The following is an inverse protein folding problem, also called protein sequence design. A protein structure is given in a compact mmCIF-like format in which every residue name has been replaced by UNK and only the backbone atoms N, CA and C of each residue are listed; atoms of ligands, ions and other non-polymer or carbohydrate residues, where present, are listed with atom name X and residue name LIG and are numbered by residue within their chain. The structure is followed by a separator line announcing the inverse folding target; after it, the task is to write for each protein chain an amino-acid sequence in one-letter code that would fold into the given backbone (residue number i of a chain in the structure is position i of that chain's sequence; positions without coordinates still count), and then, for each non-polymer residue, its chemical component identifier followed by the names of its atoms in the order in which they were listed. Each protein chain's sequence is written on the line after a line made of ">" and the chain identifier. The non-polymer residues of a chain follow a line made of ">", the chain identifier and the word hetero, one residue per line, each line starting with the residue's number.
data_IF_238275084770
#
_entry.id   IF_238275084770
#
_cell.length_a   1.000
_cell.length_b   1.000
_cell.length_c   1.000
_cell.angle_alpha   90.00
_cell.angle_beta   90.00
_cell.angle_gamma   90.00
#
_symmetry.space_group_name_H-M   'P 1'
#
loop_
_entity.id
_entity.type
_entity.pdbx_description
1 polymer ?
#
# COMPACT_ATOMS: atom_id res chain seq x y z
N UNK A 1 -35.21 28.35 -20.17
CA UNK A 1 -34.88 27.17 -19.01
C UNK A 1 -33.84 25.92 -19.06
N UNK A 2 -32.95 26.08 -18.28
CA UNK A 2 -31.54 25.61 -18.30
C UNK A 2 -31.64 23.98 -17.76
N UNK A 3 -31.49 23.64 -18.63
CA UNK A 3 -31.31 21.58 -18.23
C UNK A 3 -29.77 21.38 -18.14
N UNK A 4 -29.21 21.44 -16.99
CA UNK A 4 -27.81 20.72 -16.41
C UNK A 4 -28.02 19.67 -16.54
N UNK A 5 -27.08 18.25 -17.92
CA UNK A 5 -26.56 17.11 -17.48
C UNK A 5 -25.92 16.94 -16.08
N UNK A 6 -26.37 16.17 -15.40
CA UNK A 6 -24.91 15.90 -14.56
C UNK A 6 -24.00 14.75 -14.86
N UNK A 7 -22.72 15.18 -15.16
CA UNK A 7 -21.92 13.97 -15.48
C UNK A 7 -21.42 13.17 -14.65
N UNK A 8 -21.67 11.84 -14.15
CA UNK A 8 -21.56 11.06 -13.60
C UNK A 8 -20.18 10.35 -13.42
N UNK A 9 -19.20 10.58 -12.82
CA UNK A 9 -18.39 9.90 -12.70
C UNK A 9 -18.01 8.78 -12.10
N UNK A 10 -17.79 7.92 -13.05
CA UNK A 10 -17.72 6.26 -12.18
C UNK A 10 -16.06 6.37 -11.62
N UNK A 11 -15.85 6.29 -10.87
CA UNK A 11 -14.29 5.97 -10.00
C UNK A 11 -14.22 4.84 -10.07
N UNK A 12 -13.06 4.16 -10.94
CA UNK A 12 -12.67 2.74 -11.46
C UNK A 12 -12.41 1.94 -10.00
N UNK A 13 -12.21 2.44 -8.89
CA UNK A 13 -12.61 1.97 -7.72
C UNK A 13 -13.13 1.60 -6.79
N UNK A 14 -14.23 2.04 -6.38
CA UNK A 14 -15.57 1.66 -6.62
C UNK A 14 -16.36 0.98 -6.91
N UNK A 15 -16.71 -0.87 -7.30
CA UNK A 15 -18.12 -1.18 -7.02
C UNK A 15 -18.24 -2.38 -6.15
N UNK A 16 -19.39 -1.96 -5.27
CA UNK A 16 -20.23 -2.18 -4.64
C UNK A 16 -20.84 -3.32 -5.36
N UNK A 17 -21.14 -4.53 -4.88
CA UNK A 17 -22.21 -5.32 -5.30
C UNK A 17 -23.30 -4.88 -5.11
N UNK A 18 -24.78 -4.81 -5.53
CA UNK A 18 -26.03 -4.61 -5.83
C UNK A 18 -26.55 -6.37 -5.23
N UNK A 19 -27.47 -6.04 -4.78
CA UNK A 19 -28.04 -7.31 -4.37
C UNK A 19 -29.12 -7.82 -5.55
N UNK A 20 -29.17 -8.63 -5.81
CA UNK A 20 -30.03 -9.27 -6.73
C UNK A 20 -31.53 -9.21 -7.05
N UNK A 21 -32.17 -8.75 -8.23
CA UNK A 21 -33.60 -9.11 -8.64
C UNK A 21 -34.01 -9.32 -10.07
N UNK A 22 -34.99 -10.18 -10.00
CA UNK A 22 -35.77 -10.53 -11.26
C UNK A 22 -35.94 -10.55 -12.25
N UNK A 23 -35.45 -11.10 -13.65
CA UNK A 23 -36.31 -11.73 -14.42
C UNK A 23 -37.09 -10.29 -15.47
N UNK A 24 -36.02 -10.47 -16.71
CA UNK A 24 -36.62 -10.61 -18.55
C UNK A 24 -37.65 -9.14 -19.00
N UNK A 25 -37.76 -9.34 -20.25
CA UNK A 25 -36.98 -8.89 -21.20
C UNK A 25 -36.87 -8.21 -22.29
N UNK A 26 -36.18 -7.92 -22.87
CA UNK A 26 -35.56 -7.25 -24.35
C UNK A 26 -36.89 -6.87 -25.43
N UNK A 27 -36.18 -5.74 -26.17
CA UNK A 27 -36.72 -5.41 -27.62
C UNK A 27 -35.68 -5.09 -28.52
N UNK A 28 -35.02 -5.31 -29.44
CA UNK A 28 -34.46 -4.85 -30.97
C UNK A 28 -33.47 -4.14 -30.68
N UNK A 29 -32.55 -4.38 -32.08
CA UNK A 29 -31.70 -3.63 -32.73
C UNK A 29 -32.77 -2.36 -33.78
N UNK A 30 -31.75 -2.43 -34.89
CA UNK A 30 -30.82 -2.17 -35.28
C UNK A 30 -29.99 -1.01 -35.15
N UNK A 31 -27.94 -0.86 -35.62
CA UNK A 31 -27.06 -0.84 -36.01
C UNK A 31 -27.01 0.45 -37.35
N UNK A 32 -26.38 1.27 -37.26
CA UNK A 32 -26.02 1.84 -38.68
C UNK A 32 -23.92 1.80 -38.80
N UNK A 33 -23.74 1.69 -40.13
CA UNK A 33 -22.54 1.31 -40.33
C UNK A 33 -21.73 2.66 -40.88
N UNK A 34 -21.28 2.50 -40.93
CA UNK A 34 -20.13 3.15 -42.07
C UNK A 34 -18.70 2.76 -42.25
N UNK A 35 -17.95 1.84 -43.08
CA UNK A 35 -16.97 2.48 -43.16
C UNK A 35 -15.51 3.62 -43.93
N UNK A 36 -14.34 3.03 -44.11
CA UNK A 36 -13.35 4.16 -44.99
C UNK A 36 -12.68 4.92 -44.05
N UNK A 37 -11.36 5.21 -44.22
CA UNK A 37 -10.48 4.23 -45.49
C UNK A 37 -8.79 4.48 -44.94
N UNK A 38 -8.28 3.44 -45.25
CA UNK A 38 -6.75 3.44 -44.79
C UNK A 38 -5.74 4.20 -46.00
N UNK A 39 -4.80 5.00 -45.52
CA UNK A 39 -3.70 5.13 -46.61
C UNK A 39 -2.31 5.25 -45.67
N UNK A 40 -2.12 3.82 -45.87
CA UNK A 40 -0.34 3.99 -45.88
C UNK A 40 0.21 4.37 -46.64
N UNK A 41 1.53 5.48 -46.58
CA UNK A 41 2.75 5.71 -47.08
C UNK A 41 3.99 5.22 -46.39
N UNK A 42 4.97 4.58 -48.08
CA UNK A 42 6.17 4.01 -47.60
C UNK A 42 6.68 4.88 -48.03
N UNK A 43 8.54 5.05 -47.48
CA UNK A 43 9.44 5.11 -48.93
C UNK A 43 10.97 4.94 -47.41
N UNK A 44 11.43 4.28 -47.22
CA UNK A 44 12.76 3.88 -48.42
C UNK A 44 13.27 5.14 -47.90
N UNK A 45 14.86 4.97 -47.57
CA UNK A 45 15.95 3.80 -47.21
C UNK A 45 17.24 4.08 -47.87
N UNK A 46 18.11 4.67 -47.55
CA UNK A 46 19.20 4.65 -48.15
C UNK A 46 20.78 4.86 -46.71
N UNK A 47 21.46 3.99 -46.95
CA UNK A 47 22.50 3.10 -46.23
C UNK A 47 23.71 3.67 -46.48
N UNK A 48 24.73 3.93 -45.27
CA UNK A 48 26.16 3.12 -44.97
C UNK A 48 27.09 4.32 -45.53
N UNK A 49 28.01 4.92 -44.86
CA UNK A 49 29.67 4.73 -44.71
C UNK A 49 29.53 5.18 -43.54
N UNK A 50 30.80 4.24 -42.77
CA UNK A 50 31.31 4.22 -41.58
C UNK A 50 32.48 4.73 -41.38
N UNK A 51 33.06 5.49 -40.02
CA UNK A 51 34.48 5.20 -39.88
C UNK A 51 33.95 5.14 -38.25
N UNK A 52 34.83 4.38 -37.37
CA UNK A 52 34.46 4.04 -36.19
C UNK A 52 35.84 4.80 -35.14
N UNK A 53 36.07 4.82 -33.69
CA UNK A 53 35.84 5.87 -33.07
C UNK A 53 37.02 6.47 -32.55
N UNK A 54 36.81 7.78 -31.99
CA UNK A 54 37.65 8.04 -31.19
C UNK A 54 37.42 9.06 -29.61
N UNK A 55 36.30 8.15 -28.90
CA UNK A 55 36.71 8.23 -27.90
C UNK A 55 36.75 9.73 -27.24
N UNK A 56 35.90 10.54 -26.69
CA UNK A 56 36.20 11.38 -25.58
C UNK A 56 34.75 12.03 -25.18
N UNK A 57 34.96 11.27 -23.67
CA UNK A 57 33.62 11.73 -23.09
C UNK A 57 33.90 12.90 -22.08
N UNK A 58 33.62 13.70 -21.59
CA UNK A 58 33.64 14.58 -20.37
C UNK A 58 32.90 13.69 -19.54
N UNK A 59 34.06 13.17 -18.77
CA UNK A 59 33.47 12.74 -17.19
C UNK A 59 32.61 13.98 -16.53
N UNK A 60 31.71 14.13 -16.24
CA UNK A 60 31.05 15.13 -15.32
C UNK A 60 31.10 13.62 -14.01
N UNK A 61 32.19 13.76 -13.32
CA UNK A 61 31.84 13.42 -11.72
C UNK A 61 30.63 13.99 -11.20
N UNK A 62 29.39 13.35 -11.35
CA UNK A 62 28.56 13.85 -9.99
C UNK A 62 28.78 12.93 -8.51
N UNK A 63 29.05 13.41 -8.03
CA UNK A 63 29.79 12.98 -6.69
C UNK A 63 28.13 13.58 -5.90
N UNK A 64 27.45 12.49 -5.88
CA UNK A 64 25.97 11.91 -5.39
C UNK A 64 26.84 11.52 -3.62
N UNK A 65 26.97 11.87 -3.02
CA UNK A 65 27.24 12.29 -1.40
C UNK A 65 25.91 12.99 -1.05
N UNK A 66 24.87 11.61 -1.24
CA UNK A 66 23.34 11.74 -0.51
C UNK A 66 24.08 11.40 0.80
N UNK A 67 23.98 12.51 1.70
CA UNK A 67 24.19 12.73 3.18
C UNK A 67 22.74 11.90 3.75
N UNK A 68 23.00 10.34 3.88
CA UNK A 68 21.72 9.67 4.26
C UNK A 68 20.72 10.06 5.51
N UNK A 69 19.56 11.40 5.03
CA UNK A 69 18.86 11.50 5.98
C UNK A 69 18.71 10.46 7.14
N UNK A 70 19.11 10.27 8.32
CA UNK A 70 19.02 9.34 9.36
C UNK A 70 17.48 9.29 9.61
N UNK A 71 16.40 8.35 9.27
CA UNK A 71 15.08 8.26 9.86
C UNK A 71 15.17 8.19 11.10
N UNK A 72 13.96 9.22 11.32
CA UNK A 72 13.61 8.97 13.16
C UNK A 72 12.94 8.03 13.34
N UNK A 73 13.93 7.17 14.29
CA UNK A 73 13.60 5.57 14.79
C UNK A 73 13.27 5.41 16.05
N UNK A 74 12.32 5.08 16.46
CA UNK A 74 11.85 4.77 17.48
C UNK A 74 11.38 3.33 18.14
N UNK A 75 11.56 2.89 19.01
CA UNK A 75 10.97 1.64 19.58
C UNK A 75 10.13 1.81 21.30
N UNK A 76 8.98 1.50 21.14
CA UNK A 76 8.19 1.56 22.32
C UNK A 76 7.76 0.08 22.97
N UNK A 77 8.36 -0.29 24.45
CA UNK A 77 7.56 -1.79 24.56
C UNK A 77 6.83 -1.76 25.49
N UNK A 78 5.51 -2.40 25.16
CA UNK A 78 4.26 -1.99 25.96
C UNK A 78 3.76 -3.63 27.00
N UNK A 79 3.06 -3.39 27.74
CA UNK A 79 2.35 -5.12 28.12
C UNK A 79 1.63 -5.66 27.22
N UNK A 80 1.17 -6.30 26.59
CA UNK A 80 0.50 -6.55 25.45
C UNK A 80 -0.83 -6.40 25.09
N UNK A 81 -1.71 -6.24 26.22
CA UNK A 81 -2.69 -5.07 26.96
C UNK A 81 -3.05 -3.82 26.94
N UNK A 82 -1.92 -3.38 26.70
CA UNK A 82 -1.56 -2.00 27.08
C UNK A 82 -1.60 -1.14 25.46
N UNK A 83 -0.60 -1.91 24.57
CA UNK A 83 -0.15 -1.50 23.05
C UNK A 83 -1.30 -0.64 22.34
N UNK A 84 -2.93 -1.14 22.94
CA UNK A 84 -3.61 -0.80 21.91
C UNK A 84 -4.14 0.48 22.23
N UNK A 85 -3.56 1.10 23.23
CA UNK A 85 -3.73 2.82 23.60
C UNK A 85 -3.14 3.73 22.68
N UNK A 86 -1.71 3.79 23.29
CA UNK A 86 -0.87 4.58 22.55
C UNK A 86 -0.68 4.36 21.29
N UNK A 87 -0.82 3.26 20.52
CA UNK A 87 -1.06 2.86 18.80
C UNK A 87 -2.42 3.52 18.59
N UNK A 88 -3.51 3.67 19.26
CA UNK A 88 -4.64 4.06 18.57
C UNK A 88 -4.51 6.21 18.83
N UNK A 89 -3.79 6.37 19.74
CA UNK A 89 -3.44 7.57 19.91
C UNK A 89 -1.96 8.14 19.05
N UNK A 90 -1.80 7.50 18.76
CA UNK A 90 -0.62 7.61 17.76
C UNK A 90 -1.16 8.00 15.90
N UNK A 91 -1.83 7.15 15.68
CA UNK A 91 -3.13 7.06 14.93
C UNK A 91 -3.85 8.06 14.75
N UNK A 92 -4.49 8.42 16.15
CA UNK A 92 -5.08 9.96 15.84
C UNK A 92 -4.55 11.55 15.62
N UNK A 93 -3.71 11.24 16.42
CA UNK A 93 -2.63 12.22 15.95
C UNK A 93 -1.57 12.65 14.98
N UNK A 94 -1.13 11.21 13.96
CA UNK A 94 -1.40 11.61 12.41
C UNK A 94 -2.26 11.82 11.57
N UNK A 95 -3.55 11.55 12.00
CA UNK A 95 -4.60 11.04 11.29
C UNK A 95 -4.88 13.17 11.38
N UNK A 96 -5.69 14.06 12.60
CA UNK A 96 -4.93 15.01 12.98
C UNK A 96 -4.19 15.92 12.12
N UNK A 97 -3.30 15.49 12.23
CA UNK A 97 -1.73 16.35 11.61
C UNK A 97 -1.88 16.27 9.97
N UNK A 98 -2.35 15.16 9.47
CA UNK A 98 -2.11 15.33 8.01
C UNK A 98 -3.34 15.91 7.72
N UNK A 99 -5.19 15.79 8.31
CA UNK A 99 -6.06 16.30 7.79
C UNK A 99 -5.67 17.57 8.09
N UNK A 100 -4.87 18.35 8.87
CA UNK A 100 -5.06 19.83 8.64
C UNK A 100 -3.93 20.27 7.63
N UNK A 101 -2.80 19.47 7.02
CA UNK A 101 -1.67 19.45 6.47
C UNK A 101 -2.45 19.31 4.83
N UNK A 102 -3.33 19.00 5.12
CA UNK A 102 -3.31 18.25 3.62
C UNK A 102 -4.87 18.52 2.96
N UNK A 103 -5.72 18.58 4.03
CA UNK A 103 -7.28 18.23 4.09
C UNK A 103 -7.97 16.90 4.11
N UNK A 104 -6.50 15.58 4.06
CA UNK A 104 -6.81 14.32 4.02
C UNK A 104 -6.09 13.14 5.03
N UNK A 105 -5.95 12.12 5.28
CA UNK A 105 -4.95 11.08 6.25
C UNK A 105 -5.56 10.30 5.01
N UNK A 106 -4.25 9.45 4.47
CA UNK A 106 -3.90 8.05 3.50
C UNK A 106 -3.22 7.33 4.50
N UNK A 107 -4.03 6.05 5.22
CA UNK A 107 -3.78 5.25 5.56
C UNK A 107 -3.07 3.50 5.41
N UNK A 108 -2.46 2.64 4.95
CA UNK A 108 -2.13 2.17 4.16
C UNK A 108 -2.45 0.49 5.40
N UNK A 109 -2.94 -0.46 5.66
CA UNK A 109 -2.95 -1.24 6.61
C UNK A 109 -2.55 -2.99 6.14
N UNK A 110 -1.69 -3.64 7.12
CA UNK A 110 -1.65 -5.00 6.62
C UNK A 110 -2.80 -5.67 7.79
N UNK A 111 -2.80 -7.04 7.10
CA UNK A 111 -3.49 -8.20 8.22
C UNK A 111 -2.81 -8.47 9.62
N UNK A 112 -3.38 -9.25 10.15
CA UNK A 112 -3.16 -10.41 11.33
C UNK A 112 -3.36 -9.11 12.16
N UNK A 113 -2.67 -9.44 13.66
CA UNK A 113 -3.11 -9.18 15.12
C UNK A 113 -3.01 -7.93 15.31
N UNK A 114 -2.13 -6.87 13.90
CA UNK A 114 -2.67 -5.49 13.79
C UNK A 114 -3.97 -4.69 13.64
N UNK A 115 -5.18 -5.55 13.47
CA UNK A 115 -6.09 -5.10 13.17
C UNK A 115 -6.61 -5.25 14.50
N UNK A 116 -6.44 -6.44 15.54
CA UNK A 116 -6.83 -6.38 16.78
C UNK A 116 -6.85 -5.00 17.54
N UNK A 117 -5.68 -4.61 17.53
CA UNK A 117 -4.93 -3.33 18.61
C UNK A 117 -5.95 -2.25 17.86
N UNK A 118 -6.29 -1.99 16.15
CA UNK A 118 -7.00 -0.96 15.95
C UNK A 118 -8.00 -0.90 16.03
N UNK A 119 -9.44 -1.71 16.50
CA UNK A 119 -10.20 -1.76 17.52
C UNK A 119 -10.31 -0.67 18.81
N UNK A 120 -9.53 -0.36 19.05
CA UNK A 120 -9.05 0.64 20.41
C UNK A 120 -9.63 2.44 19.69
N UNK A 121 -9.30 2.71 18.09
CA UNK A 121 -10.21 3.86 17.83
C UNK A 121 -11.59 3.59 17.23
N UNK A 122 -12.13 2.58 17.68
CA UNK A 122 -13.59 2.59 17.75
C UNK A 122 -14.53 2.78 18.96
N UNK A 123 -13.63 3.16 19.96
CA UNK A 123 -14.16 3.54 21.25
C UNK A 123 -13.72 4.94 21.40
N UNK A 124 -14.59 5.59 22.62
CA UNK A 124 -14.33 6.66 23.27
C UNK A 124 -13.16 6.80 23.97
N UNK A 125 -12.05 8.29 23.37
CA UNK A 125 -12.88 9.72 22.82
C UNK A 125 -12.06 9.32 21.16
N UNK A 126 -11.94 8.46 20.78
CA UNK A 126 -11.16 8.33 19.51
C UNK A 126 -12.47 8.13 18.01
N UNK A 127 -13.47 7.26 18.42
CA UNK A 127 -14.69 7.39 17.41
C UNK A 127 -15.31 8.58 17.73
N UNK A 128 -15.16 9.63 18.23
CA UNK A 128 -16.20 10.67 18.52
C UNK A 128 -15.20 11.55 17.80
N UNK A 129 -13.68 11.67 17.90
CA UNK A 129 -12.55 12.99 17.96
C UNK A 129 -12.31 13.01 16.35
N UNK A 130 -12.32 11.71 15.87
CA UNK A 130 -11.42 11.50 14.53
C UNK A 130 -12.04 12.01 13.78
N UNK A 131 -12.03 13.01 12.48
CA UNK A 131 -12.70 13.21 11.13
C UNK A 131 -12.74 11.98 10.04
N UNK A 132 -13.31 10.75 10.55
CA UNK A 132 -13.72 9.86 9.82
C UNK A 132 -13.64 9.97 8.42
N UNK A 133 -14.50 11.28 8.06
CA UNK A 133 -14.84 11.22 6.56
C UNK A 133 -13.81 11.98 5.47
N UNK A 134 -12.19 11.93 6.41
CA UNK A 134 -11.05 12.53 5.26
C UNK A 134 -10.25 11.26 5.55
N UNK A 135 -10.35 10.25 5.87
CA UNK A 135 -9.79 9.05 5.61
C UNK A 135 -9.80 8.44 4.79
N UNK A 136 -8.45 7.69 4.02
CA UNK A 136 -8.63 6.76 2.61
C UNK A 136 -8.02 6.36 3.29
N UNK A 137 -8.15 4.72 2.67
CA UNK A 137 -7.31 3.32 3.79
C UNK A 137 -7.46 2.15 2.85
N UNK A 138 -6.03 1.87 2.80
CA UNK A 138 -5.86 1.00 1.28
C UNK A 138 -5.14 -0.35 2.56
N UNK A 139 -4.96 -1.13 1.43
CA UNK A 139 -4.04 -2.10 2.60
C UNK A 139 -2.63 -2.36 1.52
N UNK A 140 -1.47 -2.19 2.17
CA UNK A 140 -0.28 -3.00 1.74
C UNK A 140 -0.30 -4.06 1.00
N UNK A 141 -0.51 -5.06 1.76
CA UNK A 141 -0.76 -7.10 0.69
C UNK A 141 -1.99 -7.28 0.98
N UNK A 142 -2.96 -8.09 0.31
CA UNK A 142 -3.91 -8.53 0.30
C UNK A 142 -3.53 -9.96 -0.21
N UNK A 143 -4.06 -11.09 0.17
CA UNK A 143 -4.51 -12.57 0.02
C UNK A 143 -5.57 -12.20 -1.07
N UNK A 144 -4.98 -13.12 -2.69
CA UNK A 144 -6.29 -13.14 -3.89
C UNK A 144 -7.27 -14.27 -3.32
N UNK A 145 -8.13 -14.07 -2.59
CA UNK A 145 -9.61 -14.56 -2.17
C UNK A 145 -10.51 -13.47 -2.10
N UNK A 146 -11.40 -14.13 -1.94
CA UNK A 146 -12.95 -13.21 -2.03
C UNK A 146 -12.51 -12.47 -0.83
N UNK A 147 -13.23 -11.22 -0.91
CA UNK A 147 -13.68 -10.03 0.29
C UNK A 147 -14.47 -10.13 1.72
N UNK A 148 -14.99 -11.96 1.23
CA UNK A 148 -15.71 -12.93 2.50
C UNK A 148 -14.72 -13.93 2.92
N UNK A 149 -13.71 -13.77 2.46
CA UNK A 149 -12.97 -15.26 2.89
C UNK A 149 -11.99 -14.94 4.00
N UNK A 150 -11.92 -15.57 4.85
CA UNK A 150 -11.36 -15.29 6.23
C UNK A 150 -10.11 -15.27 6.38
N UNK A 151 -9.21 -15.37 5.27
CA UNK A 151 -7.99 -15.17 4.97
C UNK A 151 -8.14 -13.58 4.30
N UNK A 152 -8.81 -12.78 3.97
CA UNK A 152 -8.61 -11.52 3.46
C UNK A 152 -8.33 -10.36 4.36
N UNK A 153 -7.32 -9.92 4.35
CA UNK A 153 -7.05 -8.66 5.09
C UNK A 153 -8.25 -7.82 5.04
N UNK A 154 -8.76 -7.55 3.90
CA UNK A 154 -10.24 -6.14 3.94
C UNK A 154 -11.20 -7.01 4.65
N UNK A 155 -11.08 -8.50 4.78
CA UNK A 155 -12.49 -9.28 5.60
C UNK A 155 -12.32 -8.84 7.40
N UNK A 156 -10.89 -8.76 7.61
CA UNK A 156 -10.72 -8.59 8.90
C UNK A 156 -10.68 -7.11 9.31
N UNK A 157 -10.13 -6.51 8.81
CA UNK A 157 -10.23 -5.13 8.63
C UNK A 157 -11.69 -4.43 8.83
N UNK A 158 -12.47 -4.93 7.93
CA UNK A 158 -14.01 -4.38 7.94
C UNK A 158 -14.60 -5.04 8.89
N UNK A 159 -14.56 -6.33 9.87
CA UNK A 159 -15.44 -6.69 10.80
C UNK A 159 -14.52 -6.09 12.20
N UNK A 160 -13.17 -6.19 12.02
CA UNK A 160 -12.33 -5.70 13.00
C UNK A 160 -12.75 -4.16 13.61
N UNK A 161 -12.54 -3.44 12.21
CA UNK A 161 -12.92 -1.43 12.42
C UNK A 161 -13.25 -0.68 11.80
N UNK A 162 -13.20 -0.93 10.23
CA UNK A 162 -14.22 -0.29 9.40
C UNK A 162 -15.59 -0.25 9.46
N UNK A 163 -16.32 -1.16 9.85
CA UNK A 163 -17.85 -1.50 9.93
C UNK A 163 -17.96 -0.73 10.73
N UNK A 164 -17.66 0.00 11.78
CA UNK A 164 -18.10 0.99 13.06
C UNK A 164 -17.41 2.13 13.07
N UNK A 165 -16.91 2.96 11.97
CA UNK A 165 -16.68 4.00 11.62
C UNK A 165 -16.78 4.41 10.70
N UNK A 166 -17.38 6.08 10.66
CA UNK A 166 -17.97 6.49 9.53
C UNK A 166 -17.73 6.53 8.03
N UNK A 167 -16.14 5.85 8.11
CA UNK A 167 -15.76 6.19 6.77
C UNK A 167 -16.34 5.92 5.49
N UNK A 168 -16.64 7.00 4.80
CA UNK A 168 -17.13 6.73 3.17
C UNK A 168 -16.54 5.82 2.37
N UNK A 169 -17.94 4.73 1.84
CA UNK A 169 -17.03 3.92 1.47
C UNK A 169 -16.23 3.89 0.13
N UNK A 170 -16.76 5.53 -0.88
CA UNK A 170 -15.52 5.61 -1.66
C UNK A 170 -14.30 5.82 -1.04
N UNK A 171 -13.93 5.87 -0.05
CA UNK A 171 -12.43 5.76 0.01
C UNK A 171 -12.05 4.77 1.15
N UNK A 172 -12.16 3.68 0.92
CA UNK A 172 -11.82 2.24 1.28
C UNK A 172 -11.27 1.99 -0.15
N UNK A 173 -10.64 1.59 -0.09
CA UNK A 173 -9.56 0.57 -1.38
C UNK A 173 -9.14 -0.38 -1.47
N UNK A 174 -10.47 -1.71 -1.77
CA UNK A 174 -9.89 -2.75 -1.33
C UNK A 174 -9.38 -3.49 -3.11
N UNK A 175 -9.26 -4.74 -3.01
CA UNK A 175 -8.48 -5.05 -3.99
C UNK A 175 -9.63 -5.68 -5.02
N UNK A 176 -9.45 -5.86 -6.41
CA UNK A 176 -10.51 -6.43 -7.29
C UNK A 176 -10.04 -8.14 -7.31
N UNK A 177 -10.99 -8.97 -6.60
CA UNK A 177 -10.53 -10.34 -5.59
C UNK A 177 -11.34 -10.75 -6.97
N UNK A 178 -12.19 -10.68 -8.26
CA UNK A 178 -12.06 -11.37 -8.97
C UNK A 178 -11.07 -11.36 -10.42
N UNK A 179 -9.65 -10.94 -10.64
CA UNK A 179 -8.65 -10.73 -11.18
C UNK A 179 -7.88 -12.13 -10.34
N UNK A 180 -6.90 -12.01 -11.44
CA UNK A 180 -5.79 -13.33 -10.77
C UNK A 180 -4.97 -12.29 -10.24
N UNK A 181 -3.79 -12.73 -9.39
CA UNK A 181 -3.02 -11.97 -8.57
C UNK A 181 -2.23 -10.69 -9.58
N UNK A 182 -2.18 -11.26 -10.76
CA UNK A 182 -0.92 -10.30 -11.69
C UNK A 182 -2.62 -8.99 -12.31
N UNK A 183 -3.55 -9.44 -12.65
CA UNK A 183 -4.55 -8.32 -12.98
C UNK A 183 -4.77 -7.65 -11.87
N UNK A 184 -5.14 -8.34 -10.44
CA UNK A 184 -5.85 -7.45 -9.19
C UNK A 184 -4.21 -7.08 -8.78
N UNK A 185 -3.16 -6.84 -8.69
CA UNK A 185 -1.62 -6.19 -8.76
C UNK A 185 -1.89 -4.67 -9.64
N UNK A 186 -2.02 -5.06 -10.92
CA UNK A 186 -2.23 -4.08 -11.76
C UNK A 186 -3.74 -2.59 -11.99
N UNK A 187 -4.62 -3.10 -11.72
CA UNK A 187 -5.96 -2.74 -11.04
C UNK A 187 -5.33 -2.34 -9.60
N UNK A 188 -4.86 -2.66 -9.20
CA UNK A 188 -4.43 -1.51 -7.56
C UNK A 188 -3.63 -1.24 -7.44
N UNK A 189 -2.24 -0.84 -8.26
CA UNK A 189 -1.44 -0.27 -9.17
C UNK A 189 -2.10 1.22 -9.67
N UNK A 190 -3.44 0.55 -10.63
CA UNK A 190 -3.67 1.67 -11.68
C UNK A 190 -5.00 3.12 -10.51
N UNK A 191 -5.69 2.02 -9.29
CA UNK A 191 -5.84 2.27 -8.61
C UNK A 191 -5.06 3.60 -7.71
N UNK A 192 -4.08 3.10 -7.27
CA UNK A 192 -2.75 4.30 -5.98
C UNK A 192 -2.89 5.51 -7.19
N UNK A 193 -2.34 5.38 -8.28
CA UNK A 193 -1.98 6.27 -9.47
C UNK A 193 -3.09 7.10 -9.56
N UNK A 194 -4.34 6.69 -9.53
CA UNK A 194 -5.78 7.67 -9.91
C UNK A 194 -5.42 8.73 -8.37
N UNK A 195 -5.28 7.74 -7.20
CA UNK A 195 -5.49 8.44 -6.15
C UNK A 195 -4.15 10.17 -6.04
N UNK A 196 -3.04 9.52 -7.05
CA UNK A 196 -2.21 10.36 -6.55
C UNK A 196 -2.36 11.17 -7.51
N UNK A 197 -2.77 11.18 -8.83
CA UNK A 197 -3.18 12.00 -10.10
C UNK A 197 -4.12 12.99 -9.36
N UNK A 198 -5.15 12.59 -8.31
CA UNK A 198 -6.40 13.75 -7.73
C UNK A 198 -5.69 14.34 -6.16
N UNK A 199 -4.58 13.79 -6.19
CA UNK A 199 -3.53 14.41 -5.21
C UNK A 199 -4.62 14.12 -4.06
N UNK A 200 -5.54 13.02 -3.66
CA UNK A 200 -5.53 11.92 -2.65
C UNK A 200 -4.13 11.66 -1.75
N UNK A 201 -3.43 11.14 -2.34
CA UNK A 201 -1.94 10.20 -2.22
C UNK A 201 -0.73 11.47 -2.68
N UNK A 202 -0.08 11.93 -1.97
CA UNK A 202 1.07 12.86 -2.14
C UNK A 202 2.58 12.03 -3.14
N UNK A 203 2.77 12.68 -3.62
CA UNK A 203 4.28 11.90 -4.15
C UNK A 203 5.42 12.38 -3.88
N UNK A 204 6.24 11.15 -3.07
CA UNK A 204 7.61 11.73 -2.37
C UNK A 204 8.42 12.61 -3.45
N UNK A 205 9.16 13.92 -3.20
CA UNK A 205 9.98 14.33 -3.66
C UNK A 205 11.37 13.82 -3.61
N UNK A 206 11.60 12.81 -3.08
CA UNK A 206 12.74 11.94 -2.97
C UNK A 206 12.68 11.22 -4.16
N UNK A 207 11.58 10.15 -3.87
CA UNK A 207 11.86 8.72 -4.82
C UNK A 207 10.52 8.74 -5.97
N UNK A 208 9.87 9.78 -6.23
CA UNK A 208 9.33 9.76 -7.32
C UNK A 208 7.63 8.84 -6.98
N UNK A 209 7.80 8.28 -5.89
CA UNK A 209 6.98 6.81 -5.80
C UNK A 209 5.82 7.19 -4.81
N UNK A 210 4.39 7.16 -4.63
CA UNK A 210 3.49 7.80 -3.95
C UNK A 210 4.05 7.10 -1.91
N UNK A 211 3.38 8.72 -1.97
CA UNK A 211 3.38 9.17 -0.40
C UNK A 211 2.80 8.85 0.66
N UNK A 212 2.32 7.49 1.53
CA UNK A 212 1.29 7.57 2.02
C UNK A 212 1.74 8.22 3.58
N UNK A 213 0.70 8.61 4.23
CA UNK A 213 0.66 9.16 5.38
C UNK A 213 1.16 8.86 6.54
N UNK A 214 0.62 7.20 6.85
CA UNK A 214 0.97 6.11 7.48
C UNK A 214 1.01 4.78 6.75
N UNK A 215 1.61 4.01 7.07
CA UNK A 215 1.87 2.50 6.83
C UNK A 215 1.75 1.59 8.60
N UNK A 216 1.17 1.17 8.87
CA UNK A 216 0.78 0.37 10.07
C UNK A 216 1.71 -1.16 9.55
N UNK A 217 2.14 -1.65 9.47
CA UNK A 217 3.39 -3.01 9.12
C UNK A 217 2.47 -3.96 10.31
N UNK A 218 2.39 -4.88 9.94
CA UNK A 218 2.65 -6.17 10.59
C UNK A 218 3.74 -7.09 10.69
N UNK A 219 4.32 -7.77 11.26
CA UNK A 219 5.79 -8.08 10.89
C UNK A 219 5.54 -10.30 11.16
N UNK A 220 5.96 -10.98 10.41
CA UNK A 220 6.07 -11.81 10.69
C UNK A 220 6.93 -12.91 11.65
N UNK A 221 6.80 -13.71 12.28
CA UNK A 221 7.98 -14.83 12.81
C UNK A 221 9.32 -15.19 11.90
N UNK A 222 9.23 -14.68 10.84
CA UNK A 222 10.53 -14.86 10.12
C UNK A 222 11.10 -13.50 9.36
N UNK A 223 10.29 -12.28 9.96
CA UNK A 223 10.49 -11.28 9.37
C UNK A 223 10.22 -10.66 8.07
N UNK A 224 9.66 -11.29 7.90
CA UNK A 224 8.58 -10.59 6.80
C UNK A 224 7.78 -9.77 6.73
N UNK A 225 7.38 -8.59 5.96
CA UNK A 225 6.74 -7.49 6.08
C UNK A 225 5.38 -7.33 4.64
N UNK A 226 4.20 -7.26 4.67
CA UNK A 226 3.49 -7.56 3.83
C UNK A 226 3.25 -8.60 3.01
N UNK A 227 3.22 -8.67 2.30
CA UNK A 227 3.93 -10.51 1.17
C UNK A 227 5.41 -10.46 0.92
N UNK A 228 6.42 -9.57 1.41
CA UNK A 228 7.58 -9.26 1.09
C UNK A 228 8.34 -10.44 2.38
N UNK A 229 9.13 -11.78 1.80
CA UNK A 229 9.67 -12.78 1.99
C UNK A 229 11.24 -12.97 2.39
N UNK A 230 11.55 -13.00 3.21
CA UNK A 230 13.10 -13.51 2.92
C UNK A 230 13.40 -15.19 1.99
N UNK A 231 14.51 -14.46 1.23
CA UNK A 231 14.80 -15.13 0.07
C UNK A 231 13.88 -15.02 -0.97
N UNK A 232 12.91 -14.48 -0.88
CA UNK A 232 11.63 -14.47 -1.97
C UNK A 232 12.67 -13.37 -3.51
N UNK A 233 12.87 -13.26 -4.38
CA UNK A 233 13.39 -12.17 -5.20
C UNK A 233 12.38 -10.94 -5.14
N UNK A 234 11.35 -10.60 -4.53
CA UNK A 234 10.14 -9.71 -4.70
C UNK A 234 10.94 -8.42 -3.58
N UNK A 235 11.73 -9.05 -2.81
CA UNK A 235 12.21 -8.19 -1.62
C UNK A 235 13.25 -7.46 -2.68
N UNK A 236 13.80 -7.34 -3.83
CA UNK A 236 14.65 -6.45 -4.50
C UNK A 236 13.91 -6.13 -5.99
N UNK A 237 12.64 -5.65 -5.81
CA UNK A 237 11.70 -4.91 -6.77
C UNK A 237 12.17 -3.55 -6.36
N UNK A 238 12.59 -2.75 -7.05
CA UNK A 238 12.62 -1.34 -7.26
C UNK A 238 11.58 -0.16 -8.19
N UNK A 239 10.81 -0.86 -8.78
CA UNK A 239 10.12 -0.28 -10.08
C UNK A 239 8.83 -0.24 -9.72
N UNK A 240 8.08 -1.47 -9.51
CA UNK A 240 6.96 -1.66 -9.84
C UNK A 240 6.02 -0.93 -8.15
N UNK A 241 5.20 -0.12 -8.25
CA UNK A 241 4.50 0.27 -7.02
C UNK A 241 3.67 -0.84 -6.08
N UNK A 242 2.94 -1.94 -6.74
CA UNK A 242 2.73 -2.69 -6.68
C UNK A 242 3.08 -4.11 -7.33
N UNK A 243 3.20 -5.04 -6.47
CA UNK A 243 3.67 -6.51 -7.48
C UNK A 243 2.43 -7.76 -6.83
N UNK A 244 2.42 -8.88 -7.47
CA UNK A 244 1.93 -9.82 -7.10
C UNK A 244 2.67 -11.37 -7.01
N UNK A 245 2.60 -12.36 -5.87
CA UNK A 245 3.26 -13.12 -5.90
C UNK A 245 2.17 -14.46 -6.13
N UNK A 246 2.92 -16.00 -6.56
CA UNK A 246 1.75 -17.10 -6.52
C UNK A 246 2.63 -18.29 -5.71
N UNK A 247 3.79 -17.89 -4.78
CA UNK A 247 4.10 -18.92 -4.22
C UNK A 247 4.81 -18.50 -3.24
N UNK A 248 3.79 -17.59 -2.20
CA UNK A 248 4.26 -17.32 -0.83
C UNK A 248 4.22 -18.65 0.01
N UNK A 249 5.21 -18.46 0.40
CA UNK A 249 5.75 -20.09 1.35
C UNK A 249 4.65 -19.85 2.52
N UNK A 250 3.75 -18.63 2.89
CA UNK A 250 3.08 -18.99 3.45
C UNK A 250 1.16 -19.35 3.26
N UNK A 251 0.25 -19.72 3.49
CA UNK A 251 -1.29 -19.77 3.00
C UNK A 251 -1.91 -18.55 2.76
N UNK A 252 -2.79 -18.11 2.18
CA UNK A 252 -2.80 -18.95 0.66
C UNK A 252 -1.36 -18.15 -0.02
N UNK A 253 -0.99 -18.78 -1.47
CA UNK A 253 0.04 -18.59 -2.16
C UNK A 253 -0.30 -17.73 -2.89
N UNK A 254 -1.17 -17.17 -3.26
CA UNK A 254 -1.52 -15.91 -4.50
C UNK A 254 -1.52 -14.56 -3.60
N UNK A 255 -1.04 -13.62 -3.81
CA UNK A 255 -1.38 -12.69 -2.97
C UNK A 255 -0.49 -11.32 -3.61
N UNK A 256 -1.02 -10.00 -3.73
CA UNK A 256 -0.49 -9.05 -3.75
C UNK A 256 0.37 -7.99 -2.59
N UNK A 257 1.28 -6.96 -3.23
CA UNK A 257 2.00 -6.91 -2.14
C UNK A 257 2.54 -4.93 -2.85
N UNK A 258 2.13 -3.46 -1.69
CA UNK A 258 3.02 -2.64 -2.21
C UNK A 258 5.00 -3.42 -2.02
N UNK A 259 5.63 -2.98 -2.74
CA UNK A 259 6.76 -3.20 -2.75
C UNK A 259 7.54 -1.74 -1.97
N UNK A 260 8.70 -2.20 -1.72
CA UNK A 260 10.04 -1.44 -0.48
C UNK A 260 9.83 0.03 -1.20
N UNK A 261 10.23 0.33 -2.34
CA UNK A 261 9.51 1.35 -2.90
C UNK A 261 8.39 2.77 -2.31
N UNK A 262 7.10 1.61 -2.62
CA UNK A 262 6.33 2.78 -1.67
C UNK A 262 6.08 2.40 -0.20
N UNK A 263 6.66 1.09 0.54
CA UNK A 263 6.75 1.46 1.63
C UNK A 263 7.61 2.30 2.37
N UNK A 264 8.73 2.58 1.65
CA UNK A 264 9.67 3.43 1.89
C UNK A 264 9.66 5.06 1.39
N UNK A 265 8.48 5.54 0.67
CA UNK A 265 8.49 6.88 0.63
C UNK A 265 6.89 7.12 1.26
N UNK A 266 6.42 6.06 2.29
CA UNK A 266 5.82 6.70 3.07
C UNK A 266 6.30 7.78 3.99
N UNK A 267 5.65 8.81 4.65
CA UNK A 267 5.84 9.47 6.00
C UNK A 267 6.29 9.12 6.87
N UNK A 268 5.41 8.15 7.65
CA UNK A 268 5.31 7.57 8.63
C UNK A 268 5.06 6.41 8.60
N UNK A 269 5.79 5.48 9.18
CA UNK A 269 5.72 3.87 9.31
C UNK A 269 5.37 3.24 10.80
N UNK A 270 4.59 2.00 10.99
CA UNK A 270 4.71 2.16 12.21
C UNK A 270 4.86 0.57 12.36
N UNK A 271 5.62 -0.37 13.09
CA UNK A 271 5.69 -2.12 12.79
C UNK A 271 5.09 -1.87 14.25
N UNK A 272 3.96 -2.86 14.24
CA UNK A 272 3.23 -3.28 15.22
C UNK A 272 3.48 -4.62 15.05
N UNK A 273 3.90 -5.48 16.32
CA UNK A 273 4.74 -6.58 16.81
C UNK A 273 4.22 -7.37 17.79
N UNK A 274 3.69 -8.18 18.19
CA UNK A 274 3.58 -9.33 18.88
C UNK A 274 3.51 -10.33 19.37
N UNK A 275 3.55 -10.80 20.67
CA UNK A 275 4.04 -12.38 20.73
C UNK A 275 5.34 -12.85 20.87
N UNK A 276 5.85 -13.47 21.99
CA UNK A 276 7.45 -14.46 21.67
C UNK A 276 8.02 -14.76 20.47
N UNK A 277 7.28 -15.29 19.20
CA UNK A 277 7.35 -15.72 18.16
C UNK A 277 7.93 -15.13 17.34
N UNK A 278 7.56 -13.41 17.93
CA UNK A 278 8.57 -12.31 17.07
C UNK A 278 9.50 -11.59 17.39
N UNK A 279 10.04 -12.49 18.98
CA UNK A 279 11.50 -11.63 19.33
C UNK A 279 13.03 -11.74 18.66
N UNK A 280 13.36 -13.16 17.64
CA UNK A 280 14.06 -13.17 16.98
C UNK A 280 14.08 -12.40 15.85
N UNK A 281 13.32 -11.92 14.76
CA UNK A 281 13.03 -11.45 13.68
C UNK A 281 13.24 -10.17 14.28
N UNK A 282 12.52 -9.47 15.94
CA UNK A 282 13.05 -8.08 16.04
C UNK A 282 14.44 -7.77 16.38
N UNK A 283 14.92 -8.86 17.37
CA UNK A 283 16.37 -8.59 18.07
C UNK A 283 17.36 -8.78 16.12
N UNK A 284 16.88 -9.63 15.16
CA UNK A 284 17.57 -9.11 14.00
C UNK A 284 17.26 -8.16 13.14
N UNK A 285 16.55 -7.46 13.69
CA UNK A 285 16.21 -6.39 12.53
C UNK A 285 16.74 -5.14 13.65
N UNK A 286 16.93 -4.95 14.82
CA UNK A 286 16.51 -3.89 15.78
C UNK A 286 18.32 -3.78 16.24
N UNK A 287 18.74 -4.90 16.38
CA UNK A 287 20.07 -5.06 17.16
C UNK A 287 21.21 -5.54 15.86
N UNK A 288 21.03 -6.49 15.00
CA UNK A 288 21.98 -7.29 13.62
C UNK A 288 22.31 -6.40 12.98
N UNK A 289 21.96 -4.97 12.70
CA UNK A 289 22.25 -3.95 11.71
C UNK A 289 23.38 -4.30 10.57
N UNK A 290 24.37 -5.34 11.18
CA UNK A 290 25.58 -5.64 10.43
C UNK A 290 25.06 -7.31 9.25
N UNK A 291 24.21 -7.91 9.62
CA UNK A 291 24.01 -9.13 8.62
C UNK A 291 23.80 -8.52 7.75
N UNK A 292 24.61 -9.53 6.48
CA UNK A 292 24.45 -9.17 5.00
C UNK A 292 23.00 -9.78 4.61
N UNK A 293 22.09 -10.71 5.46
CA UNK A 293 21.20 -11.41 4.96
C UNK A 293 20.24 -10.82 5.43
N UNK A 294 19.45 -9.34 5.26
CA UNK A 294 19.04 -8.71 6.42
C UNK A 294 17.23 -9.32 6.17
N UNK A 295 16.76 -9.20 7.12
CA UNK A 295 15.18 -9.75 7.04
C UNK A 295 14.47 -8.67 6.38
N UNK A 296 13.21 -8.67 5.49
CA UNK A 296 12.26 -7.95 5.02
C UNK A 296 12.28 -6.57 5.70
N UNK A 297 11.84 -6.94 7.42
CA UNK A 297 11.61 -5.92 8.16
C UNK A 297 12.45 -4.84 7.97
N UNK A 298 13.88 -5.31 8.02
CA UNK A 298 14.87 -4.16 8.31
C UNK A 298 15.37 -3.21 7.56
N UNK A 299 14.57 -3.78 6.28
CA UNK A 299 14.29 -2.97 5.14
C UNK A 299 13.25 -1.74 5.02
N UNK A 300 12.56 -1.80 6.29
CA UNK A 300 11.59 -0.52 6.03
C UNK A 300 12.46 0.72 6.48
N UNK A 301 12.21 1.80 6.07
CA UNK A 301 12.82 2.55 6.01
C UNK A 301 12.30 4.23 5.08
N UNK A 302 10.88 4.38 6.00
CA UNK A 302 10.13 5.49 5.66
C UNK A 302 10.80 7.09 5.77
N UNK A 303 10.35 8.06 5.23
CA UNK A 303 11.16 9.68 5.00
C UNK A 303 11.12 10.20 6.40
N UNK A 304 10.56 9.95 6.95
CA UNK A 304 10.10 10.74 8.31
C UNK A 304 10.59 9.92 9.63
N UNK A 305 9.10 9.07 9.95
CA UNK A 305 9.83 8.14 11.34
C UNK A 305 9.01 6.80 11.30
N UNK A 306 10.41 5.51 11.16
CA UNK A 306 9.85 4.53 11.69
C UNK A 306 10.07 4.18 13.33
N UNK A 307 8.09 3.87 13.73
CA UNK A 307 8.02 3.35 14.81
C UNK A 307 7.89 1.99 15.53
N UNK A 308 8.14 1.58 16.09
CA UNK A 308 8.41 0.08 16.73
C UNK A 308 7.44 0.02 17.67
N UNK A 309 5.81 -0.22 17.58
CA UNK A 309 5.59 -0.55 18.82
C UNK A 309 5.35 -2.41 19.11
N UNK A 310 5.89 -2.55 20.61
CA UNK A 310 6.41 -3.78 20.49
C UNK A 310 5.52 -4.35 21.66
N UNK A 311 5.28 -5.80 22.08
CA UNK A 311 4.82 -6.20 23.81
C UNK A 311 5.89 -6.79 23.92
N UNK A 312 6.20 -7.14 25.40
CA UNK A 312 7.38 -7.98 25.99
C UNK A 312 7.63 -9.11 25.39
N UNK A 313 6.84 -9.62 24.84
CA UNK A 313 7.03 -11.07 24.10
C UNK A 313 7.56 -11.08 22.96
N UNK A 314 7.28 -9.96 22.28
CA UNK A 314 8.42 -9.68 20.91
C UNK A 314 9.32 -9.01 21.60
N UNK A 315 9.47 -8.24 22.71
CA UNK A 315 10.56 -7.53 22.70
C UNK A 315 11.43 -8.27 23.47
N UNK A 316 11.48 -9.67 23.67
CA UNK A 316 12.08 -10.56 25.04
C UNK A 316 13.51 -10.68 24.54
N UNK A 317 14.02 -10.59 23.20
CA UNK A 317 15.38 -10.39 22.71
C UNK A 317 16.20 -9.74 22.82
N UNK A 318 15.45 -8.27 23.06
CA UNK A 318 15.88 -6.94 22.98
C UNK A 318 16.35 -6.17 24.02
#
# INVERSE_FOLDING_TARGET
>A
MASTRSVASFSPCTRILKPPSSSTPSFFSPQFSQKFLSRALSSKGVSLIGVNPKRFSPKVKMSMAETAKSVNKKVEVFETDELAVPLADYVADLSAKFIKERGNFTVALSGGSLIHHLRKLVEPPHVDTIEWSRWHVLWVDERVVPKTHEDSNYKLAYDGFLSKVPIPPGNVYAINDALSAEGAADDYETCVRHLVKNNVIAVSSASGFPKFDLILLGMGPDGHVASLFPGHPLIHERNKWVAFIKDSPKPPPERITFTFPVINSSAYTAIVSTGAGKADAVHSALIDSDNPDKLPVALVSPEVELKWFLDKGAASKI
#
